data_IF_181017556576
#
_entry.id   IF_181017556576
#
_cell.length_a   1.000
_cell.length_b   1.000
_cell.length_c   1.000
_cell.angle_alpha   90.00
_cell.angle_beta   90.00
_cell.angle_gamma   90.00
#
_symmetry.space_group_name_H-M   'P 1'
#
loop_
_entity.id
_entity.type
_entity.pdbx_description
1 polymer ?
#
# COMPACT_ATOMS: atom_id res chain seq x y z
N UNK A 1 -20.67 -11.47 -6.94
CA UNK A 1 -19.25 -10.86 -6.37
C UNK A 1 -19.08 -9.55 -6.58
N UNK A 2 -19.14 -8.47 -5.43
CA UNK A 2 -18.73 -7.18 -5.55
C UNK A 2 -17.12 -7.14 -5.53
N UNK A 3 -16.04 -6.56 -6.19
CA UNK A 3 -14.84 -6.30 -6.29
C UNK A 3 -14.81 -5.28 -5.37
N UNK A 4 -13.86 -5.62 -4.06
CA UNK A 4 -13.81 -4.87 -2.85
C UNK A 4 -12.15 -3.92 -3.17
N UNK A 5 -12.41 -2.82 -2.78
CA UNK A 5 -11.39 -1.70 -3.04
C UNK A 5 -11.26 -1.42 -1.34
N UNK A 6 -9.86 -0.85 -1.30
CA UNK A 6 -9.51 -0.31 -0.19
C UNK A 6 -8.62 1.12 -0.54
N UNK A 7 -8.53 2.26 0.17
CA UNK A 7 -7.64 3.18 -0.21
C UNK A 7 -6.60 3.33 0.83
N UNK A 8 -5.51 3.61 0.80
CA UNK A 8 -4.40 3.28 1.89
C UNK A 8 -3.55 4.07 1.27
N UNK A 9 -2.88 4.73 2.50
CA UNK A 9 -1.90 5.78 2.35
C UNK A 9 -0.88 5.59 3.47
N UNK A 10 0.53 5.29 2.70
CA UNK A 10 1.30 5.14 3.43
C UNK A 10 2.30 6.29 3.62
N UNK A 11 2.74 6.82 4.62
CA UNK A 11 3.80 7.41 4.95
C UNK A 11 4.76 7.58 6.05
N UNK A 12 5.94 8.03 5.11
CA UNK A 12 7.55 7.71 5.78
C UNK A 12 8.51 7.69 5.21
N UNK A 13 9.23 7.19 5.31
CA UNK A 13 11.02 6.96 4.39
C UNK A 13 10.71 6.45 3.53
N UNK A 14 9.74 6.33 2.49
CA UNK A 14 9.68 5.41 1.30
C UNK A 14 10.83 4.78 0.48
N UNK A 15 12.08 5.98 0.50
CA UNK A 15 13.14 5.22 -0.20
C UNK A 15 14.04 4.68 0.75
N UNK A 16 13.97 4.71 2.11
CA UNK A 16 15.24 4.42 3.29
C UNK A 16 14.85 3.27 3.40
N UNK A 17 13.41 2.81 3.77
CA UNK A 17 13.29 1.38 4.12
C UNK A 17 12.64 0.54 3.27
N UNK A 18 12.58 0.69 1.68
CA UNK A 18 11.84 0.37 0.86
C UNK A 18 10.23 -0.33 0.86
N UNK A 19 9.70 0.25 1.69
CA UNK A 19 8.67 -0.27 2.49
C UNK A 19 7.28 0.03 1.50
N UNK A 20 7.34 0.63 0.52
CA UNK A 20 6.41 0.68 -0.77
C UNK A 20 6.58 -0.33 -1.43
N UNK A 21 7.45 -0.87 -2.03
CA UNK A 21 8.47 -1.96 -2.61
C UNK A 21 7.95 -3.17 -1.70
N UNK A 22 8.38 -3.30 -0.82
CA UNK A 22 7.57 -4.62 0.18
C UNK A 22 5.85 -4.74 0.05
N UNK A 23 5.21 -3.63 0.41
CA UNK A 23 3.60 -3.30 0.60
C UNK A 23 3.25 -3.77 -1.15
N UNK A 24 3.85 -3.36 -2.11
CA UNK A 24 2.95 -3.64 -3.33
C UNK A 24 3.59 -5.53 -3.83
N UNK A 25 4.71 -5.77 -3.03
CA UNK A 25 5.05 -6.74 -3.56
C UNK A 25 4.17 -8.06 -2.43
N UNK A 26 3.62 -7.92 -1.25
CA UNK A 26 2.60 -8.34 -0.55
C UNK A 26 1.76 -8.68 -0.99
N UNK A 27 1.33 -7.63 -1.43
CA UNK A 27 -0.58 -7.23 -2.27
C UNK A 27 -0.55 -8.50 -3.47
N UNK A 28 0.47 -8.40 -4.35
CA UNK A 28 0.69 -9.04 -5.30
C UNK A 28 0.78 -10.60 -4.85
N UNK A 29 1.61 -11.05 -4.08
CA UNK A 29 1.95 -12.19 -3.30
C UNK A 29 0.42 -13.01 -3.05
N UNK A 30 -0.24 -11.89 -2.39
CA UNK A 30 -1.54 -12.41 -1.61
C UNK A 30 -2.65 -12.91 -2.96
N UNK A 31 -2.20 -12.46 -4.34
CA UNK A 31 -3.12 -12.49 -5.72
C UNK A 31 -4.49 -10.91 -5.33
N UNK A 32 -3.34 -10.26 -4.63
CA UNK A 32 -4.36 -9.06 -4.86
C UNK A 32 -4.04 -8.04 -6.02
N UNK A 33 -4.51 -7.04 -6.24
CA UNK A 33 -3.94 -5.79 -7.58
C UNK A 33 -3.88 -4.61 -6.48
N UNK A 34 -3.42 -3.65 -6.77
CA UNK A 34 -3.21 -2.27 -6.53
C UNK A 34 -3.02 -1.46 -7.96
N UNK A 35 -3.45 -0.47 -7.00
CA UNK A 35 -3.36 1.07 -8.34
C UNK A 35 -2.52 2.21 -7.74
N UNK A 36 -1.46 2.98 -8.03
CA UNK A 36 -0.67 3.96 -7.25
C UNK A 36 -1.54 5.06 -7.69
N UNK A 37 -2.58 5.73 -6.79
CA UNK A 37 -3.31 7.29 -7.40
C UNK A 37 -1.84 8.31 -7.44
N UNK A 38 -1.35 8.58 -6.68
CA UNK A 38 -0.43 9.89 -6.12
C UNK A 38 1.13 9.08 -5.14
N UNK A 39 2.13 9.47 -5.79
CA UNK A 39 3.74 9.18 -4.68
C UNK A 39 4.15 10.60 -4.81
N UNK A 40 4.33 11.29 -3.43
CA UNK A 40 4.96 12.18 -3.58
C UNK A 40 6.12 12.03 -2.41
N UNK A 41 7.01 11.87 -3.40
CA UNK A 41 8.21 11.67 -2.85
C UNK A 41 8.97 12.81 -2.42
N UNK A 42 9.56 12.89 -0.93
CA UNK A 42 10.35 14.28 -0.01
C UNK A 42 11.74 14.09 -1.21
N UNK A 43 12.02 16.04 -1.50
CA UNK A 43 12.83 16.31 -2.26
C UNK A 43 13.86 16.22 -1.56
N UNK A 44 13.81 16.23 -0.02
CA UNK A 44 14.61 16.00 1.10
C UNK A 44 14.86 14.49 2.04
N UNK A 45 15.82 14.39 2.53
CA UNK A 45 16.37 13.42 3.77
C UNK A 45 15.02 13.30 4.64
N UNK A 46 14.53 14.64 4.84
CA UNK A 46 13.65 14.74 6.16
C UNK A 46 12.27 15.21 5.68
N UNK A 47 11.91 14.94 4.68
CA UNK A 47 10.75 14.98 3.87
C UNK A 47 10.24 13.89 3.83
N UNK A 48 9.34 13.47 4.45
CA UNK A 48 8.08 12.72 4.51
C UNK A 48 7.67 12.35 3.34
N UNK A 49 8.10 11.10 2.61
CA UNK A 49 7.32 10.24 1.34
C UNK A 49 6.07 9.70 1.81
N UNK A 50 4.61 10.42 1.32
CA UNK A 50 3.56 9.99 0.54
C UNK A 50 3.32 9.27 -0.43
N UNK A 51 2.38 7.59 -0.26
CA UNK A 51 2.17 7.39 -1.36
C UNK A 51 0.38 6.76 -0.97
N UNK A 52 -0.34 7.28 -1.98
CA UNK A 52 -1.62 6.61 -2.16
C UNK A 52 -1.83 5.42 -3.43
N UNK A 53 -2.70 4.31 -2.67
CA UNK A 53 -2.36 3.46 -3.35
C UNK A 53 -3.93 2.65 -3.26
N UNK A 54 -4.55 2.27 -4.14
CA UNK A 54 -5.72 1.80 -4.36
C UNK A 54 -5.60 0.00 -3.87
N UNK A 55 -6.08 -0.43 -2.99
CA UNK A 55 -6.32 -1.83 -2.88
C UNK A 55 -7.16 -2.92 -3.32
N UNK A 56 -7.20 -3.30 -4.64
CA UNK A 56 -8.06 -4.38 -4.97
C UNK A 56 -8.33 -5.60 -4.58
N UNK A 57 -9.05 -6.40 -4.30
CA UNK A 57 -9.53 -7.93 -4.53
C UNK A 57 -10.96 -8.22 -4.81
N UNK A 58 -10.51 -9.65 -5.19
CA UNK A 58 -11.68 -10.44 -5.77
C UNK A 58 -12.57 -10.43 -4.79
N UNK A 59 -12.36 -10.15 -3.23
CA UNK A 59 -13.53 -10.45 -2.19
C UNK A 59 -13.26 -9.48 -1.23
N UNK A 60 -13.90 -9.49 -0.24
CA UNK A 60 -13.52 -8.60 1.06
C UNK A 60 -12.98 -9.41 2.37
N UNK A 61 -12.73 -10.65 1.87
CA UNK A 61 -11.53 -11.55 2.81
C UNK A 61 -10.82 -11.14 2.71
N UNK A 62 -10.30 -11.33 1.31
CA UNK A 62 -9.09 -11.00 0.59
C UNK A 62 -8.66 -9.61 0.65
N UNK A 63 -9.37 -8.67 0.93
CA UNK A 63 -8.82 -7.26 0.68
C UNK A 63 -8.80 -7.36 2.03
N UNK A 64 -9.25 -7.62 3.25
CA UNK A 64 -9.54 -7.60 4.90
C UNK A 64 -8.17 -8.66 5.07
N UNK A 65 -7.27 -9.48 4.60
CA UNK A 65 -6.25 -10.22 4.63
C UNK A 65 -5.06 -9.27 4.13
N UNK A 66 -5.16 -8.34 2.62
CA UNK A 66 -4.33 -7.77 2.17
C UNK A 66 -4.01 -6.64 3.19
N UNK A 67 -5.02 -5.97 3.45
CA UNK A 67 -4.95 -4.56 4.30
C UNK A 67 -4.59 -5.08 5.80
N UNK A 68 -4.72 -6.50 6.60
CA UNK A 68 -3.62 -6.51 7.71
C UNK A 68 -2.51 -6.80 7.74
N UNK A 69 -2.20 -7.30 6.25
CA UNK A 69 -0.60 -7.86 6.15
C UNK A 69 -0.07 -6.65 5.91
N UNK A 70 -0.68 -5.64 5.48
CA UNK A 70 0.27 -4.15 5.26
C UNK A 70 0.03 -3.07 6.18
N UNK A 71 -0.49 -3.75 7.07
CA UNK A 71 -0.34 -2.31 8.25
C UNK A 71 0.72 -2.19 8.93
N UNK A 72 1.15 -2.99 9.38
CA UNK A 72 2.47 -3.30 9.94
C UNK A 72 3.66 -2.25 8.98
N UNK A 73 3.62 -2.43 8.12
CA UNK A 73 4.14 -1.51 7.02
C UNK A 73 3.78 -0.03 6.94
N UNK A 74 3.12 0.59 8.23
CA UNK A 74 2.61 1.82 8.10
C UNK A 74 1.94 2.12 7.09
N UNK A 75 1.44 1.54 6.84
CA UNK A 75 -0.31 1.74 5.82
C UNK A 75 -1.38 1.76 6.89
N UNK A 76 -1.49 3.34 6.51
CA UNK A 76 -2.93 4.15 7.32
C UNK A 76 -4.14 4.43 6.45
#
# INVERSE_FOLDING_TARGET
MTPAQETVILQGHIIDSLILAKVLDTILMMGGNFDLSEVQIGTTRQEASRATITVRAASHTLLAEIITAIQPHGAS
#
